data_IF_098957486784
#
_entry.id   IF_098957486784
#
_cell.length_a   1.000
_cell.length_b   1.000
_cell.length_c   1.000
_cell.angle_alpha   90.00
_cell.angle_beta   90.00
_cell.angle_gamma   90.00
#
_symmetry.space_group_name_H-M   'P 1'
#
loop_
_entity.id
_entity.type
_entity.pdbx_description
1 polymer ?
#
# COMPACT_ATOMS: atom_id res chain seq x y z
N UNK A 1 -4.55 2.57 10.08
CA UNK A 1 -5.29 1.42 11.68
C UNK A 1 -6.72 1.85 11.44
N UNK A 2 -7.06 3.49 11.29
CA UNK A 2 -8.37 3.93 11.37
C UNK A 2 -9.24 3.16 9.87
N UNK A 3 -8.39 3.01 8.58
CA UNK A 3 -8.77 1.87 7.47
C UNK A 3 -9.31 0.86 8.02
N UNK A 4 -8.61 -0.07 8.32
CA UNK A 4 -8.97 -1.65 9.13
C UNK A 4 -9.81 -1.43 10.18
N UNK A 5 -10.02 -0.48 10.71
CA UNK A 5 -10.90 -0.43 11.95
C UNK A 5 -12.77 -0.34 11.01
N UNK A 6 -12.36 0.68 9.97
CA UNK A 6 -13.92 0.64 9.50
C UNK A 6 -14.56 -0.44 8.91
N UNK A 7 -15.76 -0.27 9.41
CA UNK A 7 -16.22 -2.15 9.28
C UNK A 7 -16.58 -2.03 7.43
N UNK A 8 -16.49 -0.52 6.95
CA UNK A 8 -17.12 -0.39 5.53
C UNK A 8 -16.40 -0.02 4.75
N UNK A 9 -14.66 -0.42 5.20
CA UNK A 9 -13.74 -0.25 4.32
C UNK A 9 -13.40 -0.86 3.19
N UNK A 10 -12.94 -0.06 2.21
CA UNK A 10 -12.88 -0.94 0.88
C UNK A 10 -11.19 -1.24 0.34
N UNK A 11 -10.96 -1.92 -0.25
CA UNK A 11 -9.38 -2.05 -1.17
C UNK A 11 -8.70 -0.39 -0.61
N UNK A 12 -7.26 -0.65 -0.56
CA UNK A 12 -6.61 0.58 -0.11
C UNK A 12 -5.72 0.47 -1.67
N UNK A 13 -5.66 2.02 -2.01
CA UNK A 13 -4.14 2.20 -3.46
C UNK A 13 -3.66 2.92 -2.61
N UNK A 14 -2.31 2.88 -2.24
CA UNK A 14 -1.02 3.31 -1.43
C UNK A 14 -0.52 3.89 -3.19
N UNK A 15 -0.91 5.45 -2.92
CA UNK A 15 0.59 5.94 -4.04
C UNK A 15 0.81 6.79 -3.89
N UNK A 16 2.00 7.30 -4.36
CA UNK A 16 3.26 8.01 -4.21
C UNK A 16 4.37 7.66 -5.09
N UNK A 17 5.27 8.98 -5.26
CA UNK A 17 6.97 8.58 -5.44
C UNK A 17 6.85 6.96 -5.38
N UNK A 18 8.23 6.98 -6.21
CA UNK A 18 8.93 6.23 -5.75
C UNK A 18 10.24 6.31 -4.76
N UNK A 19 10.34 4.77 -4.28
CA UNK A 19 11.21 5.04 -3.25
C UNK A 19 10.92 6.17 -1.56
N UNK A 20 9.84 5.70 -1.49
CA UNK A 20 9.12 6.76 0.02
C UNK A 20 8.86 6.14 0.84
N UNK A 21 8.94 4.43 0.89
CA UNK A 21 8.61 3.80 1.82
C UNK A 21 7.59 2.93 1.37
N UNK A 22 6.65 3.33 0.92
CA UNK A 22 5.37 2.69 0.49
C UNK A 22 5.41 1.11 1.15
N UNK A 23 6.13 0.19 0.30
CA UNK A 23 6.37 -1.12 0.40
C UNK A 23 6.20 -1.48 1.98
N UNK A 24 7.61 -1.29 2.59
CA UNK A 24 7.68 -0.65 3.60
C UNK A 24 6.77 -0.53 5.19
N UNK A 25 6.13 0.12 4.71
CA UNK A 25 5.13 1.12 5.75
C UNK A 25 4.02 -0.05 5.51
N UNK A 26 3.64 -0.41 3.84
CA UNK A 26 2.57 -1.29 4.16
C UNK A 26 2.74 -2.43 4.88
N UNK A 27 4.55 -3.21 4.71
CA UNK A 27 4.77 -4.71 5.03
C UNK A 27 4.76 -4.71 6.60
N UNK A 28 4.93 -3.49 7.31
CA UNK A 28 4.79 -3.10 8.61
C UNK A 28 3.84 -3.10 9.38
N UNK A 29 2.44 -2.61 8.77
CA UNK A 29 1.24 -2.53 8.77
C UNK A 29 0.30 -3.88 8.81
N UNK A 30 0.73 -4.96 7.69
CA UNK A 30 0.68 -5.74 7.86
C UNK A 30 1.04 -7.12 8.39
N UNK A 31 1.90 -6.92 8.71
CA UNK A 31 2.37 -7.95 9.72
C UNK A 31 2.22 -7.82 11.09
N UNK A 32 2.06 -6.42 11.91
CA UNK A 32 1.69 -6.20 12.52
C UNK A 32 -0.31 -6.19 13.05
N UNK A 33 -1.41 -6.49 11.79
CA UNK A 33 -2.65 -6.45 11.75
C UNK A 33 -2.97 -7.56 11.52
N UNK A 34 -2.24 -8.31 11.03
CA UNK A 34 -2.59 -9.94 10.22
C UNK A 34 -1.75 -11.25 10.63
N UNK A 35 -2.43 -12.22 10.68
CA UNK A 35 -1.87 -13.49 10.86
C UNK A 35 -1.33 -14.26 9.52
N UNK A 36 -2.14 -13.76 8.35
CA UNK A 36 -1.30 -13.75 6.90
C UNK A 36 -1.27 -12.99 6.27
N UNK A 37 -0.41 -12.37 5.28
CA UNK A 37 0.10 -11.47 4.33
C UNK A 37 0.52 -12.53 3.54
N UNK A 38 -0.28 -12.02 2.33
CA UNK A 38 0.25 -12.56 0.88
C UNK A 38 0.80 -11.10 -0.14
N UNK A 39 2.29 -11.35 0.31
CA UNK A 39 2.59 -10.19 -0.43
C UNK A 39 2.93 -10.63 -2.04
N UNK A 40 2.48 -9.94 -3.01
CA UNK A 40 2.55 -9.84 -4.82
C UNK A 40 3.38 -9.05 -4.86
N UNK A 41 4.53 -8.73 -5.50
CA UNK A 41 5.12 -7.63 -6.59
C UNK A 41 5.08 -7.82 -8.13
N UNK A 42 4.49 -7.66 -8.63
CA UNK A 42 4.09 -7.96 -10.39
C UNK A 42 5.33 -7.52 -10.82
N UNK A 43 6.12 -6.51 -10.64
CA UNK A 43 7.68 -6.26 -11.33
C UNK A 43 8.21 -7.30 -10.77
N UNK A 44 8.51 -7.93 -9.88
CA UNK A 44 9.38 -8.91 -9.31
C UNK A 44 9.51 -10.31 -9.79
N UNK A 45 8.03 -10.74 -9.74
CA UNK A 45 7.40 -11.69 -9.82
C UNK A 45 6.44 -11.84 -11.15
N UNK A 46 6.82 -11.93 -12.40
CA UNK A 46 5.80 -12.01 -13.44
C UNK A 46 4.94 -13.17 -13.33
N UNK A 47 4.95 -14.16 -12.62
CA UNK A 47 4.10 -15.28 -12.66
C UNK A 47 2.78 -15.05 -12.37
N UNK A 48 2.67 -13.89 -11.44
CA UNK A 48 1.15 -13.55 -11.23
C UNK A 48 0.52 -12.68 -11.81
N UNK A 49 1.01 -12.16 -13.13
CA UNK A 49 0.31 -11.21 -14.02
C UNK A 49 -0.88 -11.80 -14.72
N UNK A 50 -0.97 -12.92 -14.60
CA UNK A 50 -1.95 -13.69 -15.35
C UNK A 50 -2.82 -14.24 -14.07
N UNK A 51 -3.15 -14.03 -12.51
CA UNK A 51 -3.83 -14.28 -11.47
C UNK A 51 -5.63 -14.25 -11.82
N UNK A 52 -5.75 -12.94 -12.59
CA UNK A 52 -7.13 -13.00 -13.29
C UNK A 52 -7.75 -13.24 -14.51
N UNK A 53 -6.65 -13.85 -15.58
CA UNK A 53 -6.96 -13.75 -16.59
C UNK A 53 -8.24 -14.96 -17.12
N UNK A 54 -8.77 -15.46 -16.00
CA UNK A 54 -9.78 -16.53 -15.97
C UNK A 54 -10.80 -16.10 -15.53
N UNK A 55 -10.81 -14.65 -14.53
CA UNK A 55 -11.68 -14.21 -14.36
C UNK A 55 -11.47 -13.05 -13.17
N UNK A 56 -11.99 -12.20 -12.36
CA UNK A 56 -11.99 -11.14 -11.45
C UNK A 56 -12.64 -11.67 -10.04
N UNK A 57 -12.97 -12.84 -10.08
CA UNK A 57 -13.67 -13.36 -8.76
C UNK A 57 -12.70 -13.64 -7.70
N UNK A 58 -13.36 -13.16 -6.46
CA UNK A 58 -12.23 -13.66 -5.62
C UNK A 58 -11.80 -15.31 -5.48
N UNK A 59 -12.76 -15.99 -5.85
CA UNK A 59 -11.79 -17.85 -5.96
C UNK A 59 -11.14 -18.05 -6.70
N UNK A 60 -11.44 -17.80 -8.15
CA UNK A 60 -10.27 -17.79 -9.19
C UNK A 60 -9.13 -17.21 -8.92
N UNK A 61 -9.19 -15.90 -8.05
CA UNK A 61 -8.27 -15.17 -8.02
C UNK A 61 -6.98 -15.98 -6.69
N UNK A 62 -7.29 -16.08 -5.47
CA UNK A 62 -7.01 -16.95 -4.61
C UNK A 62 -6.82 -17.98 -5.05
N UNK A 63 -7.31 -18.95 -6.37
CA UNK A 63 -6.99 -20.07 -6.35
C UNK A 63 -5.65 -20.35 -7.67
N UNK A 64 -5.70 -19.38 -8.76
CA UNK A 64 -4.88 -19.10 -8.98
C UNK A 64 -3.18 -18.51 -8.43
N UNK A 65 -3.46 -17.72 -7.47
CA UNK A 65 -2.50 -17.61 -6.26
C UNK A 65 -1.80 -18.86 -5.72
N UNK A 66 -2.63 -19.46 -5.10
CA UNK A 66 -2.44 -20.47 -4.47
C UNK A 66 -1.70 -21.69 -5.34
N UNK A 67 -1.81 -21.69 -6.94
CA UNK A 67 -1.29 -22.66 -7.29
C UNK A 67 0.19 -22.43 -7.88
N UNK A 68 0.07 -20.99 -7.79
CA UNK A 68 1.65 -20.04 -7.89
C UNK A 68 2.72 -21.05 -6.91
N UNK A 69 2.19 -20.33 -6.03
CA UNK A 69 2.82 -20.52 -4.83
C UNK A 69 1.81 -21.38 -3.34
N UNK A 70 1.67 -22.60 -3.22
CA UNK A 70 1.02 -23.43 -2.05
C UNK A 70 1.13 -23.23 -0.96
N UNK A 71 2.50 -21.93 -0.21
CA UNK A 71 2.98 -21.85 0.61
C UNK A 71 1.47 -20.72 1.44
N UNK A 72 1.53 -19.75 0.18
CA UNK A 72 0.26 -18.89 0.91
C UNK A 72 -0.85 -19.15 1.55
N UNK A 73 -1.28 -18.90 2.97
CA UNK A 73 -2.47 -19.33 3.45
C UNK A 73 -3.32 -18.26 3.55
N UNK A 74 -4.57 -18.79 3.27
CA UNK A 74 -5.95 -17.50 3.35
C UNK A 74 -7.02 -17.89 4.17
N UNK A 75 -6.97 -17.05 5.47
CA UNK A 75 -7.75 -17.48 6.42
C UNK A 75 -8.31 -16.18 6.17
N UNK A 76 -9.73 -16.61 6.49
CA UNK A 76 -10.72 -15.84 6.07
C UNK A 76 -11.06 -14.60 7.32
N UNK A 77 -10.79 -13.28 7.08
CA UNK A 77 -11.19 -11.96 8.02
C UNK A 77 -9.62 -12.17 8.53
N UNK A 78 -8.71 -12.80 8.16
CA UNK A 78 -7.64 -12.48 9.17
C UNK A 78 -6.36 -12.57 7.57
N UNK A 79 -6.74 -12.79 6.52
CA UNK A 79 -5.45 -12.36 5.20
C UNK A 79 -5.92 -11.02 4.70
N UNK A 80 -4.10 -10.36 4.54
CA UNK A 80 -4.24 -9.16 3.86
C UNK A 80 -3.52 -9.69 2.60
N UNK A 81 -3.73 -9.26 1.36
CA UNK A 81 -3.30 -9.44 0.51
C UNK A 81 -2.59 -8.17 -0.27
N UNK A 82 -1.70 -7.79 -0.34
CA UNK A 82 -0.55 -7.01 -1.00
C UNK A 82 -0.26 -7.23 -2.29
N UNK A 83 -1.25 -6.13 -3.00
CA UNK A 83 -0.38 -6.26 -4.63
C UNK A 83 0.41 -5.03 -4.76
N UNK A 84 1.59 -5.13 -4.93
CA UNK A 84 2.20 -4.44 -4.83
C UNK A 84 3.13 -4.23 -6.53
N UNK A 85 3.20 -2.59 -6.87
CA UNK A 85 3.90 -2.44 -7.89
C UNK A 85 2.96 -2.76 -9.28
N UNK A 86 1.39 -2.21 -8.68
CA UNK A 86 0.02 -2.45 -9.81
C UNK A 86 0.43 -2.29 -11.30
N UNK A 87 1.03 -1.07 -11.64
CA UNK A 87 1.50 -0.46 -12.75
C UNK A 87 1.80 -1.55 -13.75
N UNK A 88 2.70 -2.55 -13.08
CA UNK A 88 3.12 -3.85 -13.76
C UNK A 88 1.66 -4.84 -14.10
N UNK A 89 0.77 -4.82 -13.73
CA UNK A 89 -0.17 -5.54 -13.75
C UNK A 89 -1.65 -4.99 -14.16
N UNK A 90 -2.29 -3.39 -14.30
CA UNK A 90 -3.52 -2.63 -14.18
C UNK A 90 -4.27 -3.66 -13.81
N UNK A 91 -4.85 -4.37 -14.68
CA UNK A 91 -6.03 -4.97 -15.15
C UNK A 91 -6.90 -5.53 -13.65
N UNK A 92 -5.39 -6.19 -12.44
CA UNK A 92 -5.71 -6.45 -11.22
C UNK A 92 -6.83 -5.43 -10.42
N UNK A 93 -6.71 -4.18 -10.83
CA UNK A 93 -7.88 -2.75 -10.25
C UNK A 93 -9.24 -3.61 -10.58
N UNK A 94 -9.43 -3.91 -11.91
CA UNK A 94 -10.53 -4.73 -11.88
C UNK A 94 -11.89 -5.67 -10.73
N UNK A 95 -10.67 -6.83 -9.96
CA UNK A 95 -11.01 -7.28 -8.90
C UNK A 95 -11.24 -6.72 -7.52
N UNK A 96 -10.62 -5.51 -7.58
CA UNK A 96 -10.87 -4.77 -6.30
C UNK A 96 -12.12 -4.61 -6.17
N UNK A 97 -13.67 -4.77 -7.07
CA UNK A 97 -14.96 -4.58 -6.51
C UNK A 97 -15.04 -5.90 -5.80
N UNK A 98 -14.79 -7.27 -6.64
CA UNK A 98 -15.36 -8.21 -6.04
C UNK A 98 -14.50 -8.67 -4.89
N UNK A 99 -13.52 -8.01 -4.26
CA UNK A 99 -12.41 -7.85 -2.86
C UNK A 99 -13.87 -7.22 -2.08
N UNK A 100 -14.27 -6.17 -2.49
CA UNK A 100 -15.10 -5.05 -1.70
C UNK A 100 -16.60 -6.09 -1.09
N UNK A 101 -16.73 -6.77 -2.36
CA UNK A 101 -18.05 -7.62 -2.27
C UNK A 101 -18.17 -8.61 -1.83
N UNK A 102 -17.44 -9.59 -1.64
CA UNK A 102 -16.87 -10.61 -0.95
C UNK A 102 -16.68 -10.20 0.37
N UNK A 103 -15.30 -9.11 1.19
CA UNK A 103 -14.82 -9.13 2.16
C UNK A 103 -14.49 -10.11 2.84
N UNK A 104 -13.62 -11.33 2.53
CA UNK A 104 -13.15 -12.66 3.46
C UNK A 104 -11.55 -11.64 3.52
N UNK A 105 -11.01 -10.92 2.70
CA UNK A 105 -10.04 -11.16 2.62
C UNK A 105 -9.72 -8.98 2.21
N UNK A 106 -8.75 -8.77 3.21
CA UNK A 106 -8.81 -7.12 3.14
C UNK A 106 -7.51 -7.29 2.03
N UNK A 107 -7.51 -5.84 1.17
CA UNK A 107 -6.96 -5.58 0.07
C UNK A 107 -5.54 -4.93 0.09
N UNK A 108 -4.72 -4.35 0.04
CA UNK A 108 -4.05 -3.21 -0.16
C UNK A 108 -3.38 -3.19 -1.59
N UNK A 109 -3.28 -2.35 -2.50
CA UNK A 109 -2.62 -2.15 -3.62
C UNK A 109 -1.25 -0.76 -3.17
N UNK A 110 -0.29 -1.20 -3.97
CA UNK A 110 0.79 -0.08 -3.93
C UNK A 110 1.25 0.13 -5.37
N UNK A 111 1.78 0.70 -6.19
CA UNK A 111 2.05 1.57 -7.04
C UNK A 111 2.54 3.10 -7.78
N UNK A 112 3.41 2.85 -8.09
CA UNK A 112 3.94 4.65 -8.59
C UNK A 112 2.48 5.40 -9.23
N UNK A 113 2.48 6.05 -9.09
CA UNK A 113 1.33 7.28 -10.02
C UNK A 113 1.88 7.87 -11.36
N UNK A 114 3.27 7.51 -11.69
CA UNK A 114 3.85 7.88 -13.00
C UNK A 114 3.24 7.32 -14.29
N UNK A 115 2.62 7.56 -15.28
CA UNK A 115 2.65 7.25 -16.37
C UNK A 115 0.61 6.64 -17.00
N UNK A 116 0.32 6.55 -18.17
CA UNK A 116 -0.81 5.70 -18.65
C UNK A 116 -1.09 4.65 -17.90
N UNK A 117 -0.95 4.19 -17.19
CA UNK A 117 -1.19 2.60 -16.44
C UNK A 117 -2.02 2.88 -15.06
N UNK A 118 -1.54 4.29 -15.11
CA UNK A 118 -2.31 4.87 -13.91
C UNK A 118 -3.77 5.22 -14.06
N UNK A 119 -4.08 5.74 -15.50
CA UNK A 119 -5.18 5.91 -15.89
C UNK A 119 -5.89 4.64 -15.85
N UNK A 120 -5.57 3.42 -16.12
CA UNK A 120 -6.41 2.21 -16.57
C UNK A 120 -7.01 1.84 -15.05
N UNK A 121 -5.99 1.93 -14.01
CA UNK A 121 -5.94 1.26 -12.81
C UNK A 121 -7.56 2.49 -12.03
N UNK A 122 -7.11 3.77 -11.83
CA UNK A 122 -8.39 4.08 -11.29
C UNK A 122 -9.40 3.72 -11.97
N UNK A 123 -9.80 3.86 -13.31
CA UNK A 123 -10.71 3.17 -14.22
C UNK A 123 -11.37 2.58 -13.44
N UNK A 124 -10.62 1.15 -13.81
CA UNK A 124 -11.13 0.05 -13.42
C UNK A 124 -11.71 -0.06 -11.97
N UNK A 125 -11.52 0.91 -11.05
CA UNK A 125 -11.57 0.64 -9.62
C UNK A 125 -12.08 1.76 -9.28
N UNK A 126 -12.70 2.40 -9.94
CA UNK A 126 -13.86 3.56 -9.53
C UNK A 126 -14.71 3.47 -8.56
N UNK A 127 -15.00 3.68 -7.41
CA UNK A 127 -15.82 3.91 -6.26
C UNK A 127 -15.97 2.79 -5.62
N UNK A 128 -14.69 1.60 -5.80
CA UNK A 128 -14.58 0.57 -5.12
C UNK A 128 -13.38 0.39 -4.15
N UNK A 129 -12.47 1.54 -3.93
CA UNK A 129 -11.85 1.81 -3.41
C UNK A 129 -11.06 2.76 -2.83
N UNK A 130 -10.07 2.73 -2.06
CA UNK A 130 -10.03 4.19 -1.16
C UNK A 130 -8.39 4.29 -1.36
N UNK A 131 -8.39 5.84 -2.05
CA UNK A 131 -6.89 6.04 -2.30
C UNK A 131 -6.40 6.93 -1.08
N UNK A 132 -5.04 6.28 -0.92
CA UNK A 132 -4.52 7.31 -0.34
C UNK A 132 -2.77 7.70 -0.56
N UNK A 133 -2.67 8.94 -0.21
CA UNK A 133 -1.26 9.50 -1.35
C UNK A 133 -0.20 9.67 0.24
N UNK A 134 1.06 8.79 -0.50
CA UNK A 134 1.99 8.67 0.09
C UNK A 134 3.25 9.92 -0.08
N UNK A 135 3.60 11.23 0.61
CA UNK A 135 4.70 11.89 0.23
C UNK A 135 5.73 11.10 0.98
N UNK A 136 6.75 11.64 0.22
CA UNK A 136 8.14 11.22 1.29
C UNK A 136 8.54 12.34 2.34
N UNK A 137 9.35 11.76 2.97
CA UNK A 137 9.25 12.64 4.65
C UNK A 137 9.60 13.94 4.42
N UNK A 138 9.17 14.56 5.16
CA UNK A 138 9.39 16.35 5.63
C UNK A 138 10.49 16.23 6.36
N UNK A 139 10.43 17.47 6.57
CA UNK A 139 12.40 18.12 7.22
C UNK A 139 11.98 17.71 8.70
N UNK A 140 10.61 17.51 9.30
CA UNK A 140 10.52 17.23 10.74
C UNK A 140 10.58 15.72 10.69
N UNK A 141 9.44 15.14 10.05
CA UNK A 141 9.86 13.96 10.16
C UNK A 141 11.31 13.14 9.90
N UNK A 142 12.12 13.92 8.75
CA UNK A 142 13.35 13.69 9.06
C UNK A 142 13.99 13.49 10.26
N UNK A 143 14.22 14.39 10.90
CA UNK A 143 14.81 14.65 11.90
C UNK A 143 14.49 13.99 13.32
N UNK A 144 13.19 13.06 13.22
CA UNK A 144 12.89 12.32 14.33
C UNK A 144 13.28 10.69 14.09
N UNK A 145 13.18 10.86 12.40
CA UNK A 145 13.77 9.42 11.49
C UNK A 145 15.50 9.40 12.30
N UNK A 146 16.27 10.84 12.72
CA UNK A 146 17.50 10.57 12.89
C UNK A 146 17.76 10.64 14.49
N UNK A 147 16.55 10.57 15.24
CA UNK A 147 16.50 10.75 16.85
C UNK A 147 16.47 11.65 17.19
N UNK A 148 16.18 12.48 16.46
CA UNK A 148 15.51 14.13 17.36
C UNK A 148 14.33 13.91 18.24
N UNK A 149 14.23 14.98 19.00
CA UNK A 149 13.66 14.92 19.91
C UNK A 149 12.28 16.11 19.70
N UNK A 150 11.44 16.42 19.92
CA UNK A 150 10.60 17.23 19.85
C UNK A 150 10.98 19.01 20.21
N UNK A 151 11.55 18.66 21.37
CA UNK A 151 12.36 19.58 22.02
C UNK A 151 13.51 20.15 20.86
N UNK A 152 14.02 19.21 20.40
CA UNK A 152 15.22 19.62 19.57
C UNK A 152 14.93 20.37 18.16
N UNK A 153 13.82 19.45 17.64
CA UNK A 153 12.98 19.72 16.73
C UNK A 153 12.66 20.98 16.61
N UNK A 154 12.23 21.39 17.14
CA UNK A 154 10.74 22.78 17.66
C UNK A 154 12.39 23.93 18.07
N UNK A 155 13.18 23.78 18.70
CA UNK A 155 14.52 24.46 18.19
C UNK A 155 14.68 24.63 17.28
N UNK A 156 14.99 23.83 16.41
CA UNK A 156 15.58 23.42 15.13
C UNK A 156 14.76 24.62 14.00
N UNK A 157 13.72 24.06 14.14
CA UNK A 157 12.66 24.64 13.44
C UNK A 157 12.45 26.48 13.86
N UNK A 158 12.95 26.51 14.64
CA UNK A 158 12.68 28.04 15.29
C UNK A 158 14.19 28.96 14.59
N UNK A 159 14.99 28.66 14.86
CA UNK A 159 16.53 28.85 14.46
C UNK A 159 16.36 28.87 12.74
N UNK A 160 15.73 27.83 12.00
CA UNK A 160 15.20 28.22 10.57
C UNK A 160 14.31 29.50 10.29
N UNK A 161 13.24 29.14 11.03
CA UNK A 161 11.95 30.29 10.53
C UNK A 161 13.16 31.78 11.05
N UNK A 162 13.60 31.75 11.80
CA UNK A 162 14.09 33.36 12.07
C UNK A 162 15.35 33.49 11.21
N UNK A 163 15.95 32.77 10.82
CA UNK A 163 16.82 32.53 9.83
C UNK A 163 18.34 33.01 10.86
N UNK A 164 18.40 32.49 11.98
CA UNK A 164 19.54 32.79 12.91
C UNK A 164 20.24 31.72 12.58
N UNK A 165 21.70 31.88 12.50
CA UNK A 165 22.86 30.60 12.51
C UNK A 165 22.56 29.91 13.96
N UNK A 166 22.66 28.60 13.20
CA UNK A 166 23.15 28.00 14.91
C UNK A 166 24.37 28.13 15.80
N UNK A 167 24.49 28.32 16.91
CA UNK A 167 25.43 28.60 17.76
C UNK A 167 25.65 29.89 18.29
N UNK A 168 25.03 30.79 18.03
CA UNK A 168 24.76 32.30 18.40
C UNK A 168 23.50 32.72 19.15
N UNK A 169 24.10 32.61 20.79
CA UNK A 169 23.48 33.02 22.01
C UNK A 169 23.06 34.25 22.16
#
# INVERSE_FOLDING_TARGET
IEWKNNPSHKPLIVKGARQIGKTESIMHFANANYTSVIYINFALDKRFIKIAEDGYDVNTIVKNISLINPSFKFVQGNTIIVFDEIQEYPDIATALKSFRIDGRYDVICSGSMLGINYRKIHSNSVGNKTDYEMFSMDFEEFLWAKGYDNTQIYNILEHMTAMRPFGET
#
